data_IF_315517871408
#
_entry.id   IF_315517871408
#
_cell.length_a   1.000
_cell.length_b   1.000
_cell.length_c   1.000
_cell.angle_alpha   90.00
_cell.angle_beta   90.00
_cell.angle_gamma   90.00
#
_symmetry.space_group_name_H-M   'P 1'
#
loop_
_entity.id
_entity.type
_entity.pdbx_description
1 polymer ?
#
# COMPACT_ATOMS: atom_id res chain seq x y z
N UNK A 1 -5.98 2.33 30.23
CA UNK A 1 -5.86 1.70 28.23
C UNK A 1 -5.13 0.38 28.43
N UNK A 2 -6.25 -0.43 28.01
CA UNK A 2 -5.60 -1.91 27.39
C UNK A 2 -4.87 -1.80 26.36
N UNK A 3 -3.29 -2.03 25.89
CA UNK A 3 -2.75 -2.48 25.23
C UNK A 3 -2.97 -3.14 24.06
N UNK A 4 -3.06 -2.63 22.62
CA UNK A 4 -3.23 -3.62 21.82
C UNK A 4 -2.32 -4.82 21.20
N UNK A 5 -1.90 -5.73 21.65
CA UNK A 5 -0.89 -6.33 21.19
C UNK A 5 -0.75 -6.72 19.30
N UNK A 6 -2.09 -6.78 19.20
CA UNK A 6 -1.90 -7.01 17.92
C UNK A 6 -1.36 -5.61 16.50
N UNK A 7 -1.00 -4.58 17.22
CA UNK A 7 -0.57 -3.57 16.40
C UNK A 7 0.49 -2.65 17.26
N UNK A 8 1.46 -2.17 15.95
CA UNK A 8 2.69 -0.99 16.73
C UNK A 8 2.41 0.18 15.98
N UNK A 9 3.24 0.83 16.35
CA UNK A 9 3.16 2.32 15.93
C UNK A 9 4.84 2.22 15.08
N UNK A 10 4.80 2.05 13.63
CA UNK A 10 6.22 2.21 13.16
C UNK A 10 7.11 3.02 12.86
N UNK A 11 6.05 4.27 12.87
CA UNK A 11 7.16 5.66 12.74
C UNK A 11 5.74 7.00 12.48
N UNK A 12 5.94 7.84 13.05
CA UNK A 12 5.41 9.11 13.13
C UNK A 12 6.19 10.55 12.80
N UNK A 13 5.47 11.51 11.78
CA UNK A 13 6.29 12.22 10.99
C UNK A 13 5.54 13.20 10.67
N UNK A 14 5.91 13.76 9.12
CA UNK A 14 5.67 14.50 8.51
C UNK A 14 5.34 13.99 6.93
N UNK A 15 4.05 14.73 6.31
CA UNK A 15 4.45 14.09 4.90
C UNK A 15 4.99 14.67 4.28
N UNK A 16 6.09 13.90 3.38
CA UNK A 16 6.90 14.97 2.31
C UNK A 16 5.96 15.90 1.57
N UNK A 17 4.52 16.04 1.18
CA UNK A 17 3.45 16.22 0.39
C UNK A 17 3.27 17.98 0.86
N UNK A 18 2.91 17.53 2.00
CA UNK A 18 2.30 19.28 2.24
C UNK A 18 2.52 19.60 4.01
N UNK A 19 3.42 18.43 4.62
CA UNK A 19 4.35 19.18 6.20
C UNK A 19 3.22 18.27 7.00
N UNK A 20 1.90 18.28 6.82
CA UNK A 20 1.04 17.72 7.64
C UNK A 20 1.15 16.33 8.12
N UNK A 21 0.90 15.92 9.40
CA UNK A 21 0.83 14.89 10.53
C UNK A 21 0.52 13.59 9.73
N UNK A 22 1.52 12.60 9.88
CA UNK A 22 1.20 11.45 9.18
C UNK A 22 1.96 10.02 10.19
N UNK A 23 1.23 8.76 10.37
CA UNK A 23 1.53 7.89 11.23
C UNK A 23 1.36 6.50 10.34
N UNK A 24 2.28 6.07 10.37
CA UNK A 24 2.57 4.57 10.15
C UNK A 24 2.49 3.32 10.97
N UNK A 25 1.43 2.67 10.89
CA UNK A 25 1.17 1.56 11.75
C UNK A 25 1.35 0.36 11.26
N UNK A 26 1.14 -0.60 12.06
CA UNK A 26 1.38 -2.15 11.56
C UNK A 26 0.33 -2.99 12.24
N UNK A 27 -0.50 -3.92 11.77
CA UNK A 27 -1.31 -4.64 12.44
C UNK A 27 -1.45 -6.07 11.99
N UNK A 28 -1.71 -7.30 12.28
CA UNK A 28 -1.75 -8.82 12.46
C UNK A 28 -1.08 -9.17 12.83
N UNK A 29 -0.13 -8.77 13.87
CA UNK A 29 0.67 -9.04 14.91
C UNK A 29 0.62 -10.79 15.79
N UNK A 30 -0.70 -10.73 16.31
CA UNK A 30 -1.36 -11.68 17.07
C UNK A 30 -2.43 -11.85 16.32
N UNK A 31 -2.97 -11.87 15.74
CA UNK A 31 -4.56 -11.93 14.91
C UNK A 31 -4.49 -11.11 13.32
N UNK A 32 -4.19 -11.92 12.67
CA UNK A 32 -4.13 -12.00 10.80
C UNK A 32 -4.98 -11.70 10.57
N UNK A 33 -5.19 -11.58 9.23
CA UNK A 33 -6.32 -11.05 8.42
C UNK A 33 -7.17 -12.32 7.88
N UNK A 34 -8.41 -12.06 7.45
CA UNK A 34 -9.50 -12.85 7.09
C UNK A 34 -9.02 -12.45 5.88
N UNK A 35 -8.43 -11.79 4.96
CA UNK A 35 -8.77 -11.64 3.97
C UNK A 35 -7.91 -12.70 2.76
N UNK A 36 -8.58 -13.49 1.90
CA UNK A 36 -8.58 -14.78 1.16
C UNK A 36 -7.29 -14.31 0.16
N UNK A 37 -7.67 -13.17 -0.31
CA UNK A 37 -6.37 -12.66 -1.55
C UNK A 37 -5.01 -12.49 -1.33
N UNK A 38 -5.26 -11.53 0.36
CA UNK A 38 -3.95 -11.49 0.80
C UNK A 38 -3.17 -12.24 1.46
N UNK A 39 -3.54 -13.13 2.51
CA UNK A 39 -3.29 -14.29 3.38
C UNK A 39 -3.08 -13.27 4.59
N UNK A 40 -2.08 -13.96 5.52
CA UNK A 40 -2.03 -13.42 6.99
C UNK A 40 -0.99 -12.63 6.90
N UNK A 41 -0.81 -11.79 5.98
CA UNK A 41 0.04 -10.98 5.63
C UNK A 41 -0.39 -9.33 6.78
N UNK A 42 0.89 -8.69 7.29
CA UNK A 42 1.02 -8.16 8.09
C UNK A 42 0.48 -6.63 7.26
N UNK A 43 -0.18 -6.20 8.05
CA UNK A 43 -1.48 -4.92 6.86
C UNK A 43 -0.51 -3.36 7.77
N UNK A 44 -0.05 -2.30 6.72
CA UNK A 44 0.53 -1.57 7.23
C UNK A 44 0.18 -0.41 6.96
N UNK A 45 -0.50 0.32 7.53
CA UNK A 45 -1.61 1.54 7.56
C UNK A 45 -0.72 2.90 7.93
N UNK A 46 -1.07 3.84 6.74
CA UNK A 46 -0.59 4.99 6.42
C UNK A 46 -1.53 6.06 6.90
N UNK A 47 -2.05 6.92 7.81
CA UNK A 47 -3.02 7.60 7.96
C UNK A 47 -2.79 9.00 8.55
N UNK A 48 -3.73 9.80 8.32
CA UNK A 48 -3.15 11.34 8.61
C UNK A 48 -3.38 10.97 10.18
N UNK A 49 -2.55 11.54 10.94
CA UNK A 49 -2.26 11.49 12.18
C UNK A 49 -3.65 12.47 12.96
N UNK A 50 -3.71 13.85 12.65
CA UNK A 50 -5.25 14.46 13.58
C UNK A 50 -6.11 14.93 13.06
N UNK A 51 -6.84 14.15 12.11
CA UNK A 51 -7.65 13.88 11.22
C UNK A 51 -8.33 12.22 10.72
N UNK A 52 -9.54 11.99 11.65
CA UNK A 52 -10.05 10.68 10.93
C UNK A 52 -10.06 10.45 9.66
N UNK A 53 -9.44 9.28 8.93
CA UNK A 53 -9.08 8.91 7.86
C UNK A 53 -10.23 8.73 6.46
N UNK A 54 -12.09 8.73 7.09
CA UNK A 54 -12.84 8.91 6.23
C UNK A 54 -13.40 10.17 6.24
N UNK A 55 -13.20 11.40 7.11
CA UNK A 55 -13.25 12.69 6.68
C UNK A 55 -12.25 13.36 5.56
N UNK A 56 -11.25 13.15 6.37
CA UNK A 56 -10.04 13.74 5.39
C UNK A 56 -10.54 13.10 3.91
N UNK A 57 -10.66 12.26 3.65
CA UNK A 57 -10.73 11.49 2.46
C UNK A 57 -11.90 12.23 2.13
N UNK A 58 -13.22 12.89 2.65
CA UNK A 58 -14.22 13.13 1.87
C UNK A 58 -13.67 14.91 1.90
N UNK A 59 -12.57 15.53 2.45
CA UNK A 59 -12.55 16.92 2.09
C UNK A 59 -11.03 17.28 1.92
N UNK A 60 -10.29 16.01 1.21
CA UNK A 60 -8.93 16.59 0.25
C UNK A 60 -7.99 16.68 1.86
N UNK A 61 -7.94 16.26 2.77
CA UNK A 61 -6.97 16.20 3.68
C UNK A 61 -6.18 14.56 3.35
N UNK A 62 -6.44 13.94 2.87
CA UNK A 62 -6.38 12.47 2.56
C UNK A 62 -4.73 12.47 1.45
N UNK A 63 -4.64 13.96 1.18
CA UNK A 63 -3.60 13.73 -0.36
C UNK A 63 -2.36 13.84 0.94
N UNK A 64 -2.54 14.02 2.47
CA UNK A 64 -1.32 14.27 3.44
C UNK A 64 -0.55 12.14 2.94
N UNK A 65 -1.24 11.46 3.01
CA UNK A 65 -1.19 10.19 2.79
C UNK A 65 -1.21 9.66 1.71
N UNK A 66 -1.63 10.22 0.94
CA UNK A 66 -1.79 9.63 -1.09
C UNK A 66 -1.26 10.69 -1.73
N UNK A 67 -0.71 11.70 -1.56
CA UNK A 67 0.24 12.28 -2.82
C UNK A 67 -1.08 13.54 -3.76
N UNK A 68 -0.82 12.94 -4.61
CA UNK A 68 -1.36 13.22 -6.06
C UNK A 68 -2.16 12.25 -6.62
N UNK A 69 -2.40 11.23 -5.42
CA UNK A 69 -3.17 10.02 -5.67
C UNK A 69 -4.28 10.08 -6.92
N UNK A 70 -4.36 9.94 -7.85
CA UNK A 70 -5.30 10.03 -8.74
C UNK A 70 -6.83 9.60 -8.40
N UNK A 71 -6.68 8.20 -7.78
CA UNK A 71 -7.95 7.46 -7.49
C UNK A 71 -8.48 7.79 -6.08
N UNK A 72 -8.11 9.06 -5.49
CA UNK A 72 -8.53 9.72 -4.80
C UNK A 72 -9.98 9.80 -4.13
N UNK A 73 -10.66 10.01 -3.21
CA UNK A 73 -12.69 10.41 -3.60
C UNK A 73 -12.26 11.61 -3.80
N UNK A 74 -11.86 12.41 -3.48
CA UNK A 74 -11.82 14.01 -3.66
C UNK A 74 -11.11 14.41 -5.04
N UNK A 75 -10.81 13.43 -5.67
CA UNK A 75 -9.87 13.39 -7.46
C UNK A 75 -10.73 11.76 -7.95
N UNK A 76 -10.20 11.51 -9.05
CA UNK A 76 -11.68 10.41 -9.56
C UNK A 76 -12.33 9.50 -8.92
N UNK A 77 -12.47 9.49 -7.90
CA UNK A 77 -13.02 8.40 -6.51
C UNK A 77 -12.90 7.23 -7.26
N UNK A 78 -11.80 6.39 -7.64
CA UNK A 78 -11.55 5.18 -8.29
C UNK A 78 -11.30 4.33 -6.97
N UNK A 79 -10.62 4.60 -5.88
CA UNK A 79 -9.50 4.00 -4.97
C UNK A 79 -10.64 2.97 -4.24
N UNK A 80 -9.72 1.96 -4.13
CA UNK A 80 -10.58 0.39 -3.34
C UNK A 80 -10.02 0.30 -1.95
N UNK A 81 -9.89 1.52 -1.88
CA UNK A 81 -9.75 1.81 -0.42
C UNK A 81 -11.14 2.15 0.61
N UNK A 82 -11.77 1.11 1.24
CA UNK A 82 -12.81 1.54 2.07
C UNK A 82 -12.21 2.83 3.26
N UNK A 83 -11.74 3.53 3.63
CA UNK A 83 -11.81 4.49 4.66
C UNK A 83 -12.65 5.07 5.98
N UNK A 84 -13.67 4.21 5.80
CA UNK A 84 -15.03 4.02 7.09
C UNK A 84 -14.74 2.53 7.17
N UNK A 85 -13.61 1.72 6.94
CA UNK A 85 -14.12 0.29 7.27
C UNK A 85 -12.19 0.24 8.44
N UNK A 86 -11.55 -0.20 7.81
CA UNK A 86 -10.34 -1.17 8.58
C UNK A 86 -9.63 0.21 9.13
N UNK A 87 -9.18 1.27 7.76
CA UNK A 87 -8.27 2.34 8.38
C UNK A 87 -9.11 3.14 9.19
N UNK A 88 -10.21 3.50 9.58
CA UNK A 88 -11.29 4.02 10.67
C UNK A 88 -10.51 3.52 11.92
N UNK A 89 -10.83 2.20 11.75
CA UNK A 89 -10.82 1.52 13.23
C UNK A 89 -9.44 1.50 13.62
N UNK A 90 -8.25 1.48 13.00
CA UNK A 90 -6.99 1.57 13.19
C UNK A 90 -6.71 3.16 13.46
N UNK A 91 -7.34 3.40 13.26
CA UNK A 91 -7.24 5.17 13.54
C UNK A 91 -7.69 5.25 14.83
N UNK A 92 -9.02 5.02 15.36
CA UNK A 92 -9.42 5.21 16.67
C UNK A 92 -8.50 4.13 17.72
N UNK A 93 -8.41 3.31 17.35
CA UNK A 93 -7.05 2.65 18.15
C UNK A 93 -6.36 3.19 18.33
N UNK A 94 -5.70 3.99 17.51
CA UNK A 94 -4.34 4.74 17.71
C UNK A 94 -4.47 6.19 18.79
N UNK A 95 -5.78 6.92 18.34
CA UNK A 95 -6.25 7.76 19.11
C UNK A 95 -6.35 7.79 20.69
N UNK A 96 -6.99 6.01 20.95
CA UNK A 96 -7.13 5.85 22.21
C UNK A 96 -6.20 5.23 22.62
N UNK A 97 -4.73 5.37 22.32
CA UNK A 97 -3.59 5.28 22.34
C UNK A 97 -3.04 3.53 22.62
N UNK A 98 -4.35 2.73 21.99
CA UNK A 98 -3.97 1.22 21.66
C UNK A 98 -2.70 0.76 21.23
N UNK A 99 -1.67 0.95 21.30
CA UNK A 99 -0.27 1.10 20.21
C UNK A 99 0.45 1.46 20.73
N UNK A 100 1.39 0.67 21.09
CA UNK A 100 2.67 1.01 21.61
C UNK A 100 3.62 1.54 20.50
N UNK A 101 4.91 2.58 20.30
CA UNK A 101 5.99 2.06 19.77
C UNK A 101 6.65 1.11 18.83
N UNK A 102 7.05 0.51 18.32
CA UNK A 102 8.21 -0.52 17.80
C UNK A 102 9.03 -0.56 18.23
N UNK A 103 10.08 0.79 18.91
CA UNK A 103 11.33 0.84 19.61
C UNK A 103 12.03 0.38 18.89
N UNK A 104 12.84 -1.37 19.39
CA UNK A 104 13.77 -2.02 18.69
C UNK A 104 13.17 -3.20 18.61
N UNK A 105 11.92 -3.33 18.55
CA UNK A 105 11.20 -4.95 18.38
C UNK A 105 10.91 -5.32 17.01
N UNK A 106 11.85 -5.19 16.08
CA UNK A 106 11.74 -5.33 14.49
C UNK A 106 11.57 -6.51 14.41
N UNK A 107 12.18 -7.66 15.76
CA UNK A 107 12.19 -9.02 15.30
C UNK A 107 10.36 -9.87 15.08
N UNK A 108 9.52 -8.85 14.92
CA UNK A 108 8.21 -8.92 15.24
C UNK A 108 7.69 -9.56 13.78
N UNK A 109 8.92 -8.79 12.75
CA UNK A 109 8.54 -9.55 11.46
C UNK A 109 9.28 -10.34 11.15
N UNK A 110 10.14 -11.11 11.55
CA UNK A 110 10.47 -12.13 11.60
C UNK A 110 9.61 -13.27 10.74
N UNK A 111 9.98 -14.58 9.81
CA UNK A 111 8.90 -15.42 9.38
C UNK A 111 7.51 -14.28 8.58
N UNK A 112 7.46 -13.05 8.44
CA UNK A 112 6.23 -12.53 8.14
C UNK A 112 6.00 -12.32 6.57
N UNK A 113 5.00 -12.42 5.89
CA UNK A 113 4.81 -11.40 4.67
C UNK A 113 4.17 -10.44 5.33
N UNK A 114 5.09 -8.56 4.58
CA UNK A 114 4.29 -7.43 4.69
C UNK A 114 3.69 -6.77 3.65
N UNK A 115 2.34 -6.35 3.84
CA UNK A 115 2.21 -5.72 3.29
C UNK A 115 2.32 -4.25 3.10
N UNK A 116 2.72 -3.66 2.42
CA UNK A 116 2.80 -2.04 2.45
C UNK A 116 2.18 -1.81 1.51
N UNK A 117 1.36 -0.50 2.54
CA UNK A 117 0.22 0.31 2.20
C UNK A 117 -0.89 -0.47 2.27
N UNK A 118 -1.59 -1.01 2.75
CA UNK A 118 -2.81 -1.52 2.97
C UNK A 118 -3.59 -0.20 2.84
N UNK A 119 -3.87 0.91 3.05
CA UNK A 119 -3.76 2.27 3.36
C UNK A 119 -3.42 3.01 3.35
N UNK A 120 -2.97 4.47 2.29
CA UNK A 120 -1.76 5.46 2.18
C UNK A 120 -1.09 4.64 1.32
N UNK A 121 -0.03 5.57 0.87
CA UNK A 121 0.63 5.38 0.32
C UNK A 121 2.38 5.21 0.97
N UNK A 122 2.98 4.32 0.40
CA UNK A 122 4.40 3.83 0.99
C UNK A 122 5.38 4.90 0.68
N UNK A 123 5.37 5.86 -0.02
CA UNK A 123 6.49 7.00 -0.25
C UNK A 123 6.27 8.13 0.65
N UNK A 124 5.20 7.57 1.18
CA UNK A 124 4.70 9.04 2.63
C UNK A 124 5.68 8.89 3.46
N UNK A 125 6.11 7.50 3.92
CA UNK A 125 6.63 6.98 4.92
C UNK A 125 8.47 6.88 4.53
N UNK A 126 9.67 7.39 5.41
CA UNK A 126 10.66 7.19 4.76
C UNK A 126 11.26 6.06 4.52
N UNK A 127 12.16 5.47 3.11
CA UNK A 127 12.42 4.26 2.68
C UNK A 127 12.84 3.81 4.00
N UNK A 128 13.53 4.16 4.73
CA UNK A 128 14.65 3.55 5.68
C UNK A 128 13.53 2.58 6.51
N UNK A 129 12.08 3.05 7.16
CA UNK A 129 11.23 2.27 7.75
C UNK A 129 11.11 1.16 6.66
N UNK A 130 10.82 1.27 5.67
CA UNK A 130 10.33 -0.19 4.60
C UNK A 130 11.87 -1.21 4.69
N UNK A 131 13.13 -0.51 4.70
CA UNK A 131 14.07 -1.22 4.38
C UNK A 131 14.31 -1.86 5.64
N UNK A 132 13.98 -1.16 7.14
CA UNK A 132 14.29 -1.90 7.93
C UNK A 132 13.44 -3.27 8.64
N UNK A 133 12.34 -3.28 7.91
CA UNK A 133 11.11 -4.44 7.80
C UNK A 133 11.71 -5.89 7.14
N UNK A 134 12.21 -5.12 5.37
CA UNK A 134 13.04 -5.67 5.27
C UNK A 134 14.38 -6.62 5.76
N UNK A 135 14.85 -5.87 6.56
CA UNK A 135 16.34 -7.31 7.27
C UNK A 135 15.32 -8.38 8.17
N UNK A 136 14.08 -8.33 8.44
CA UNK A 136 13.63 -9.43 8.97
C UNK A 136 12.31 -10.19 8.40
N UNK A 137 11.87 -9.36 7.56
CA UNK A 137 10.82 -10.51 7.01
C UNK A 137 11.21 -11.49 5.81
N UNK A 138 10.51 -12.18 5.39
CA UNK A 138 10.33 -13.09 3.96
C UNK A 138 10.29 -12.24 3.35
N UNK A 139 9.06 -12.06 3.23
CA UNK A 139 8.74 -11.06 1.85
C UNK A 139 7.76 -9.99 2.06
N UNK A 140 7.64 -9.38 1.48
CA UNK A 140 6.56 -7.91 1.12
C UNK A 140 5.81 -8.05 -0.01
N UNK A 141 4.88 -7.06 -0.13
CA UNK A 141 4.45 -6.04 -1.30
C UNK A 141 4.30 -5.24 -1.27
N UNK A 142 4.21 -4.36 -1.94
CA UNK A 142 4.27 -2.92 -2.10
C UNK A 142 4.46 -2.16 -3.51
N UNK A 143 3.11 -1.10 -3.38
CA UNK A 143 3.36 -0.24 -4.77
C UNK A 143 3.34 1.32 -4.32
N UNK A 144 3.59 2.30 -5.10
CA UNK A 144 3.07 3.32 -4.84
C UNK A 144 3.06 4.41 -6.34
N UNK A 145 1.93 5.70 -5.97
CA UNK A 145 1.57 6.30 -7.35
C UNK A 145 2.84 7.69 -7.59
N UNK A 146 3.50 8.10 -5.97
CA UNK A 146 4.72 8.98 -6.34
C UNK A 146 5.57 8.65 -6.63
N UNK A 147 6.29 7.84 -7.26
CA UNK A 147 7.33 7.27 -8.30
C UNK A 147 8.08 8.12 -9.21
N UNK A 148 7.15 9.50 -9.51
CA UNK A 148 7.63 10.39 -9.98
C UNK A 148 8.03 11.32 -8.88
N UNK A 149 8.22 11.46 -7.71
CA UNK A 149 8.17 12.42 -7.12
C UNK A 149 9.59 12.25 -6.13
N UNK A 150 10.68 12.98 -6.42
CA UNK A 150 12.06 13.24 -5.56
C UNK A 150 12.13 12.14 -4.11
N UNK A 151 11.28 12.38 -2.94
CA UNK A 151 10.93 11.89 -1.93
C UNK A 151 10.72 10.02 -1.96
N UNK A 152 10.09 10.06 -3.30
CA UNK A 152 9.87 8.38 -3.73
C UNK A 152 10.99 7.84 -4.23
N UNK A 153 11.56 8.32 -4.89
CA UNK A 153 13.18 7.41 -5.45
C UNK A 153 14.23 6.19 -4.74
N UNK A 154 13.51 6.45 -3.07
CA UNK A 154 14.38 5.29 -2.23
C UNK A 154 13.86 4.10 -1.78
N UNK A 155 12.31 3.71 -2.70
CA UNK A 155 11.44 2.82 -3.12
C UNK A 155 12.03 2.06 -4.36
N UNK A 156 12.54 2.44 -4.78
CA UNK A 156 12.82 1.86 -6.35
C UNK A 156 13.65 0.43 -5.72
N UNK A 157 12.85 -0.82 -6.54
CA UNK A 157 13.37 -2.04 -5.74
C UNK A 157 12.47 -2.43 -4.64
N UNK A 158 12.40 -1.79 -4.19
CA UNK A 158 11.20 -1.98 -3.00
C UNK A 158 9.64 -1.93 -2.65
N UNK A 159 8.97 -1.02 -3.72
CA UNK A 159 7.91 -0.74 -4.38
C UNK A 159 8.07 -1.30 -6.15
N UNK A 160 6.87 -1.09 -6.14
CA UNK A 160 6.66 -1.11 -7.57
C UNK A 160 6.01 0.03 -7.62
N UNK A 161 6.15 1.06 -9.01
CA UNK A 161 5.61 2.01 -9.83
C UNK A 161 3.98 1.50 -10.28
N UNK A 162 3.15 2.35 -9.35
CA UNK A 162 1.62 1.76 -9.78
C UNK A 162 1.64 2.52 -11.17
N UNK A 163 1.09 1.86 -11.91
CA UNK A 163 0.65 2.60 -13.67
C UNK A 163 -0.62 2.54 -13.68
N UNK A 164 -1.08 4.06 -14.63
CA UNK A 164 -2.74 3.98 -14.45
C UNK A 164 -3.00 3.69 -16.24
N UNK A 165 -2.13 3.51 -16.85
CA UNK A 165 -1.86 3.10 -18.01
C UNK A 165 -0.84 2.66 -18.67
N UNK A 166 -0.81 2.28 -19.98
CA UNK A 166 0.83 1.85 -20.58
C UNK A 166 1.60 3.42 -20.36
N UNK A 167 1.36 4.43 -20.99
CA UNK A 167 2.64 5.66 -20.47
C UNK A 167 2.89 5.61 -19.73
N UNK A 168 2.41 5.62 -18.47
CA UNK A 168 3.11 5.24 -17.02
C UNK A 168 4.24 4.21 -16.93
N UNK A 169 3.76 3.26 -17.08
CA UNK A 169 4.42 1.87 -17.70
C UNK A 169 5.60 2.14 -18.37
N UNK A 170 5.47 2.50 -19.76
CA UNK A 170 6.90 3.58 -19.95
C UNK A 170 7.42 4.05 -19.41
N UNK A 171 7.10 5.02 -18.66
CA UNK A 171 7.64 6.37 -18.17
C UNK A 171 8.54 5.48 -16.90
N UNK A 172 7.35 4.73 -16.39
CA UNK A 172 8.30 4.15 -14.69
C UNK A 172 9.32 3.01 -15.38
N UNK A 173 9.28 2.61 -16.20
CA UNK A 173 9.88 1.51 -16.75
C UNK A 173 11.39 2.07 -17.24
N UNK A 174 11.61 3.31 -17.61
CA UNK A 174 12.57 4.09 -18.49
C UNK A 174 12.91 4.90 -17.09
N UNK A 175 12.33 5.14 -15.99
CA UNK A 175 12.64 5.34 -14.94
C UNK A 175 13.78 4.44 -13.88
N UNK A 176 13.76 3.00 -14.17
CA UNK A 176 14.13 2.20 -13.64
C UNK A 176 13.27 1.04 -12.15
N UNK A 177 12.14 1.40 -13.03
CA UNK A 177 11.06 1.22 -11.69
C UNK A 177 10.61 -0.44 -12.38
N UNK A 178 10.69 -1.31 -11.39
CA UNK A 178 9.46 -2.66 -11.68
C UNK A 178 7.84 -1.64 -11.92
N UNK A 179 6.96 -2.40 -12.60
CA UNK A 179 5.56 -1.72 -12.83
C UNK A 179 4.38 -2.61 -12.27
N UNK A 180 3.70 -1.94 -11.49
CA UNK A 180 2.04 -2.51 -11.49
C UNK A 180 1.30 -1.80 -12.20
N UNK A 181 0.71 -2.30 -13.55
CA UNK A 181 -0.10 -1.77 -14.53
C UNK A 181 -1.51 -2.67 -14.18
N UNK A 182 -2.28 -1.09 -13.76
CA UNK A 182 -3.96 -1.68 -13.82
C UNK A 182 -3.94 -1.17 -15.12
N UNK A 183 -4.55 -1.80 -16.14
CA UNK A 183 -5.79 -2.06 -17.07
C UNK A 183 -6.84 -2.38 -16.98
N UNK A 184 -7.99 -1.24 -18.47
CA UNK A 184 -9.45 -1.77 -18.73
C UNK A 184 -9.44 -3.19 -18.29
N UNK A 185 -10.79 -3.60 -17.71
CA UNK A 185 -11.43 -5.25 -18.01
C UNK A 185 -11.11 -5.49 -19.49
N UNK A 186 -11.07 -6.63 -19.20
CA UNK A 186 -10.90 -7.74 -21.00
C UNK A 186 -9.21 -7.08 -21.52
N UNK A 187 -8.62 -5.95 -20.59
CA UNK A 187 -7.31 -5.98 -21.56
C UNK A 187 -6.37 -7.09 -21.36
N UNK A 188 -5.32 -7.30 -22.44
CA UNK A 188 -4.69 -8.34 -22.58
C UNK A 188 -2.88 -7.85 -21.91
N UNK A 189 -2.65 -9.16 -21.21
CA UNK A 189 -1.35 -8.19 -20.39
C UNK A 189 -0.10 -7.81 -21.72
N UNK A 190 0.36 -7.03 -21.21
CA UNK A 190 1.62 -6.61 -22.05
C UNK A 190 2.33 -7.81 -22.29
N UNK A 191 3.49 -8.22 -23.13
CA UNK A 191 4.41 -9.30 -23.66
C UNK A 191 5.66 -8.72 -22.19
N UNK A 192 5.96 -10.44 -21.72
CA UNK A 192 6.83 -9.91 -20.38
C UNK A 192 6.08 -9.23 -18.72
N UNK A 193 4.99 -9.01 -19.31
CA UNK A 193 4.63 -8.84 -17.84
C UNK A 193 4.04 -10.20 -17.13
N UNK A 194 3.97 -9.94 -15.95
CA UNK A 194 3.08 -11.47 -14.81
C UNK A 194 2.12 -10.17 -14.94
N UNK A 195 0.61 -11.58 -15.22
CA UNK A 195 -0.82 -11.28 -15.04
C UNK A 195 -0.84 -11.76 -13.78
N UNK A 196 -1.25 -10.94 -12.56
CA UNK A 196 -2.02 -11.40 -10.87
C UNK A 196 -2.65 -13.01 -11.18
N UNK A 197 -1.80 -13.97 -11.12
CA UNK A 197 -2.48 -15.20 -10.61
C UNK A 197 -3.70 -15.39 -9.70
N UNK A 198 -3.26 -14.01 -8.36
CA UNK A 198 -4.83 -14.07 -7.14
C UNK A 198 -5.72 -12.89 -7.79
N UNK A 199 -5.59 -12.43 -8.95
CA UNK A 199 -7.30 -11.91 -9.50
C UNK A 199 -8.03 -12.55 -9.62
N UNK A 200 -9.33 -12.35 -9.68
CA UNK A 200 -10.44 -12.94 -9.91
C UNK A 200 -10.51 -13.10 -11.48
N UNK A 201 -10.21 -12.52 -12.45
CA UNK A 201 -9.85 -13.25 -13.65
C UNK A 201 -9.35 -13.89 -14.31
N UNK A 202 -8.01 -14.22 -13.10
CA UNK A 202 -7.24 -15.58 -13.18
C UNK A 202 -7.68 -16.69 -12.46
N UNK A 203 -8.51 -16.34 -12.12
CA UNK A 203 -8.96 -17.88 -10.89
C UNK A 203 -8.65 -17.69 -9.62
N UNK A 204 -8.21 -16.75 -8.96
CA UNK A 204 -7.60 -16.75 -7.45
C UNK A 204 -6.70 -18.00 -7.93
N UNK A 205 -5.44 -18.45 -8.19
CA UNK A 205 -4.88 -19.41 -8.27
C UNK A 205 -3.95 -19.77 -7.19
N UNK A 206 -3.63 -18.09 -6.18
CA UNK A 206 -2.77 -17.91 -5.39
C UNK A 206 -2.72 -16.75 -4.45
N UNK A 207 -2.04 -17.14 -3.11
CA UNK A 207 -2.02 -15.57 -2.33
C UNK A 207 -1.15 -14.66 -3.26
N UNK A 208 -1.21 -13.24 -1.97
CA UNK A 208 -0.41 -12.08 -2.59
C UNK A 208 0.86 -12.69 -1.26
N UNK A 209 0.60 -13.41 -0.22
CA UNK A 209 1.75 -14.10 0.81
C UNK A 209 2.28 -14.81 -0.06
N UNK A 210 1.81 -15.79 -1.08
CA UNK A 210 2.55 -17.05 -1.89
C UNK A 210 2.96 -16.62 -2.84
N UNK A 211 2.54 -15.65 -3.35
CA UNK A 211 3.51 -15.18 -5.16
C UNK A 211 4.57 -14.26 -5.06
N UNK A 212 4.30 -13.13 -3.75
CA UNK A 212 5.39 -12.17 -3.61
C UNK A 212 5.48 -11.27 -4.92
N UNK A 213 5.51 -11.62 -5.97
CA UNK A 213 6.10 -10.72 -7.30
C UNK A 213 6.00 -9.30 -7.09
N UNK A 214 5.31 -8.54 -6.27
CA UNK A 214 4.96 -7.12 -5.99
C UNK A 214 5.60 -6.54 -5.34
N UNK A 215 7.61 -7.41 -5.18
CA UNK A 215 8.18 -6.55 -4.17
C UNK A 215 8.91 -5.74 -4.78
N UNK A 216 9.00 -4.57 -5.95
CA UNK A 216 9.35 -4.13 -6.30
C UNK A 216 10.44 -3.97 -7.42
N UNK A 217 11.34 -5.39 -7.55
CA UNK A 217 12.45 -6.16 -7.49
C UNK A 217 12.37 -7.25 -9.03
N UNK A 218 11.36 -8.06 -8.86
CA UNK A 218 11.07 -9.31 -9.57
C UNK A 218 10.90 -9.47 -10.76
N UNK A 219 9.49 -8.58 -10.95
CA UNK A 219 8.82 -8.67 -11.93
C UNK A 219 8.06 -7.06 -12.14
N UNK A 220 7.32 -7.44 -13.27
CA UNK A 220 6.24 -5.96 -14.13
C UNK A 220 5.58 -7.17 -13.80
N UNK A 221 4.04 -6.18 -12.70
CA UNK A 221 2.82 -7.06 -13.00
C UNK A 221 1.67 -6.63 -13.52
N UNK A 222 0.97 -7.59 -14.11
CA UNK A 222 -0.24 -6.55 -14.37
C UNK A 222 -1.52 -6.79 -14.11
N UNK A 223 -2.59 -6.47 -14.00
CA UNK A 223 -3.74 -6.62 -13.88
C UNK A 223 -4.65 -6.10 -14.30
N UNK A 224 -6.49 -6.60 -14.86
CA UNK A 224 -7.54 -5.80 -15.12
C UNK A 224 -8.10 -5.33 -13.84
N UNK A 225 -8.76 -3.68 -14.28
CA UNK A 225 -9.37 -3.29 -13.02
C UNK A 225 -10.91 -4.22 -12.69
N UNK A 226 -10.61 -4.16 -11.31
CA UNK A 226 -12.25 -4.96 -10.64
C UNK A 226 -12.71 -4.25 -9.61
N UNK A 227 -13.70 -4.55 -9.19
CA UNK A 227 -14.74 -3.86 -8.36
C UNK A 227 -15.45 -2.94 -8.68
N UNK A 228 -16.43 -2.20 -8.30
CA UNK A 228 -17.11 -1.39 -8.05
C UNK A 228 -16.93 -0.12 -9.29
N UNK A 229 -15.76 0.57 -9.05
CA UNK A 229 -14.80 1.29 -9.99
C UNK A 229 -14.49 0.84 -11.53
N UNK A 230 -14.63 -0.34 -11.83
CA UNK A 230 -13.89 -1.25 -12.27
C UNK A 230 -14.23 -0.08 -14.00
N UNK A 231 -15.36 0.26 -14.33
CA UNK A 231 -15.47 0.87 -15.51
C UNK A 231 -15.30 1.91 -15.59
N UNK A 232 -14.20 2.75 -14.70
CA UNK A 232 -13.87 3.92 -14.61
C UNK A 232 -12.15 3.96 -15.13
N UNK A 233 -12.06 2.87 -15.40
CA UNK A 233 -10.33 2.52 -15.78
C UNK A 233 -10.65 2.59 -17.16
N UNK A 234 -10.31 3.56 -18.04
CA UNK A 234 -9.98 3.67 -19.35
C UNK A 234 -8.70 3.68 -20.31
N UNK A 235 -8.71 3.10 -21.04
CA UNK A 235 -7.79 2.54 -22.25
C UNK A 235 -6.91 3.89 -21.97
#
# INVERSE_FOLDING_TARGET
MSINPNGRILWEGVSPFDGQPIVCIVTGLTAGSANGKTGTMLQTWILPRDVKPNVAFKDGRGASVCGDCGHAGYNNGTCYVSWWQAPRSVWEAYHRGSYEPIGQDWHLFTGRAVRFGAAGDPAMVPAEIWSRILEFCDSHTGYTHQWRQPWAQGLRGICQASCDGFADYMAASDAGWRCFLVAPKGATAPKGMAHCAASIERGQKTTCQACTLCDGASADVFINAHGASAGKVTA
#
